data_IF_855596559378
#
_entry.id   IF_855596559378
#
_cell.length_a   1.000
_cell.length_b   1.000
_cell.length_c   1.000
_cell.angle_alpha   90.00
_cell.angle_beta   90.00
_cell.angle_gamma   90.00
#
_symmetry.space_group_name_H-M   'P 1'
#
loop_
_entity.id
_entity.type
_entity.pdbx_description
1 polymer ?
#
# COMPACT_ATOMS: atom_id res chain seq x y z
N UNK A 1 -3.89 19.51 -0.95
CA UNK A 1 -3.83 19.68 0.45
C UNK A 1 -3.49 18.92 1.11
N UNK A 2 -2.95 18.86 2.54
CA UNK A 2 -2.18 17.53 3.11
C UNK A 2 -3.39 17.18 3.74
N UNK A 3 -4.07 16.37 3.61
CA UNK A 3 -5.39 15.05 4.04
C UNK A 3 -4.01 14.35 5.03
N UNK A 4 -4.82 14.93 6.22
CA UNK A 4 -3.73 14.60 7.64
C UNK A 4 -2.90 12.90 7.67
N UNK A 5 -2.66 12.58 8.98
CA UNK A 5 -2.17 11.11 9.08
C UNK A 5 -3.39 10.33 9.37
N UNK A 6 -3.16 9.40 8.56
CA UNK A 6 -4.89 8.14 8.39
C UNK A 6 -4.14 7.44 9.59
N UNK A 7 -5.09 6.65 10.60
CA UNK A 7 -5.34 5.80 11.51
C UNK A 7 -5.34 4.35 10.46
N UNK A 8 -6.16 4.55 9.19
CA UNK A 8 -6.30 3.08 8.27
C UNK A 8 -6.30 3.68 7.21
N UNK A 9 -5.63 3.16 6.20
CA UNK A 9 -5.44 3.22 5.34
C UNK A 9 -5.77 2.04 3.85
N UNK A 10 -6.94 1.93 3.28
CA UNK A 10 -7.16 0.67 2.27
C UNK A 10 -6.50 1.53 1.13
N UNK A 11 -5.65 0.43 -0.20
CA UNK A 11 -5.42 0.95 -1.17
C UNK A 11 -6.33 -0.69 -2.07
N UNK A 12 -7.10 -0.13 -2.96
CA UNK A 12 -8.05 -1.32 -3.64
C UNK A 12 -7.33 -1.23 -5.15
N UNK A 13 -6.02 -0.98 -5.81
CA UNK A 13 -5.60 -1.32 -6.58
C UNK A 13 -3.86 -1.98 -6.44
N UNK A 14 -3.77 -2.57 -7.32
CA UNK A 14 -2.61 -3.20 -7.36
C UNK A 14 -1.45 -2.00 -7.45
N UNK A 15 -0.15 -2.52 -6.76
CA UNK A 15 0.99 -1.84 -7.17
C UNK A 15 2.19 -2.79 -7.13
N UNK A 16 3.15 -2.86 -7.60
CA UNK A 16 4.41 -3.33 -7.95
C UNK A 16 5.16 -2.91 -6.40
N UNK A 17 4.97 -1.98 -5.56
CA UNK A 17 5.91 -1.72 -4.70
C UNK A 17 4.75 -0.69 -3.43
N UNK A 18 4.73 -0.97 -1.97
CA UNK A 18 4.39 0.15 -1.40
C UNK A 18 4.85 1.98 -1.15
N UNK A 19 4.04 2.80 -1.98
CA UNK A 19 4.76 3.95 -1.81
C UNK A 19 5.04 4.98 -0.68
N UNK A 20 6.13 5.51 -0.74
CA UNK A 20 6.78 5.90 0.73
C UNK A 20 6.01 7.14 1.37
N UNK A 21 5.07 7.96 0.27
CA UNK A 21 4.14 9.25 0.58
C UNK A 21 3.00 8.13 2.00
N UNK A 22 2.65 7.02 1.25
CA UNK A 22 1.07 6.59 2.14
C UNK A 22 2.05 6.35 3.00
N UNK A 23 3.07 5.87 3.84
CA UNK A 23 3.46 5.28 4.56
C UNK A 23 3.89 6.42 5.60
N UNK A 24 4.56 7.81 5.11
CA UNK A 24 4.26 8.58 5.98
C UNK A 24 2.96 9.47 6.29
N UNK A 25 1.77 8.91 5.34
CA UNK A 25 0.36 9.23 6.40
C UNK A 25 0.20 8.56 6.50
N UNK A 26 0.49 7.37 6.94
CA UNK A 26 0.15 6.26 8.02
C UNK A 26 0.45 7.21 9.39
N UNK A 27 -0.28 6.95 10.33
CA UNK A 27 0.11 7.29 11.68
C UNK A 27 0.99 6.32 12.30
N UNK A 28 1.57 6.46 13.74
CA UNK A 28 2.13 5.53 14.58
C UNK A 28 0.85 4.36 14.73
N UNK A 29 1.44 3.51 15.09
CA UNK A 29 0.30 2.22 14.66
C UNK A 29 -0.81 1.58 14.02
N UNK A 30 -0.31 2.93 12.77
CA UNK A 30 -1.53 2.79 11.71
C UNK A 30 -1.91 1.20 11.52
N UNK A 31 -3.12 0.97 10.62
CA UNK A 31 -3.19 -0.32 9.86
C UNK A 31 -2.93 0.14 8.31
N UNK A 32 -2.16 0.06 7.29
CA UNK A 32 -2.35 -0.13 5.70
C UNK A 32 -2.80 -1.44 5.43
N UNK A 33 -3.84 -1.59 4.35
CA UNK A 33 -3.93 -3.08 3.81
C UNK A 33 -3.70 -2.10 1.82
N UNK A 34 -2.98 -3.33 1.46
CA UNK A 34 -2.83 -2.60 -0.07
C UNK A 34 -2.47 -4.08 -0.45
N UNK A 35 -3.08 -3.96 -1.98
CA UNK A 35 -2.21 -5.53 -2.74
C UNK A 35 -1.27 -4.99 -3.94
N UNK A 36 -0.13 -6.08 -3.17
CA UNK A 36 1.43 -5.83 -3.71
C UNK A 36 1.74 -7.03 -4.41
N UNK A 37 2.31 -6.85 -5.70
CA UNK A 37 2.51 -7.91 -6.39
C UNK A 37 2.82 -7.70 -7.98
N UNK A 38 2.79 -8.47 -8.85
CA UNK A 38 2.96 -8.02 -9.95
C UNK A 38 1.84 -8.66 -10.99
N UNK A 39 1.72 -7.86 -11.85
CA UNK A 39 0.26 -8.30 -12.14
C UNK A 39 -0.77 -9.42 -12.72
N UNK A 40 -1.58 -9.94 -12.30
CA UNK A 40 -1.89 -11.14 -12.02
C UNK A 40 -1.84 -11.97 -11.01
N UNK A 41 -0.58 -12.05 -10.49
CA UNK A 41 -0.32 -12.75 -9.04
C UNK A 41 -0.62 -11.55 -7.85
N UNK A 42 -1.09 -10.58 -7.50
CA UNK A 42 -1.36 -9.53 -6.55
C UNK A 42 -1.68 -10.09 -4.86
N UNK A 43 -0.66 -10.42 -4.01
CA UNK A 43 -1.00 -10.60 -2.57
C UNK A 43 -1.91 -9.18 -1.82
N UNK A 44 -2.79 -9.44 -1.09
CA UNK A 44 -2.76 -7.81 -0.48
C UNK A 44 -2.26 -8.39 0.76
N UNK A 45 -1.61 -7.81 1.22
CA UNK A 45 -0.60 -7.66 2.34
C UNK A 45 -1.29 -6.78 3.48
N UNK A 46 -1.85 -6.64 5.02
CA UNK A 46 -1.84 -5.89 6.14
C UNK A 46 -0.55 -5.52 6.15
N UNK A 47 -0.25 -4.22 6.32
CA UNK A 47 0.96 -3.56 7.16
C UNK A 47 0.62 -2.86 7.86
N UNK A 48 1.46 -2.50 9.25
CA UNK A 48 1.13 -1.31 10.27
C UNK A 48 2.49 -1.69 10.71
N UNK A 49 2.72 0.02 11.21
CA UNK A 49 3.90 0.59 11.10
C UNK A 49 3.67 0.62 12.44
N UNK A 50 4.61 -0.65 13.15
CA UNK A 50 4.48 -0.40 15.05
C UNK A 50 5.60 0.77 15.21
N UNK A 51 4.94 1.35 16.09
CA UNK A 51 6.06 1.87 17.17
C UNK A 51 6.77 1.60 17.78
N UNK A 52 8.51 1.60 18.19
CA UNK A 52 9.06 0.62 19.47
C UNK A 52 9.19 1.78 20.38
N UNK A 53 9.35 1.30 21.28
CA UNK A 53 9.52 2.13 22.72
C UNK A 53 10.74 3.34 22.93
N UNK A 54 12.04 3.02 21.87
CA UNK A 54 12.81 3.93 21.43
C UNK A 54 12.56 5.03 20.48
N UNK A 55 11.28 5.24 20.12
CA UNK A 55 10.70 6.03 19.02
C UNK A 55 10.89 5.52 17.48
N UNK A 56 11.28 4.52 17.56
CA UNK A 56 11.79 4.12 15.95
C UNK A 56 10.43 3.38 15.32
N UNK A 57 10.29 3.37 14.52
CA UNK A 57 9.23 2.75 13.50
C UNK A 57 9.77 1.55 12.85
N UNK A 58 8.79 0.18 12.68
CA UNK A 58 9.52 -1.21 12.20
C UNK A 58 7.75 -1.36 11.24
N UNK A 59 8.08 -2.30 10.44
CA UNK A 59 6.97 -2.25 9.72
C UNK A 59 6.68 -3.63 9.27
N UNK A 60 5.34 -4.20 9.92
CA UNK A 60 5.33 -5.25 10.03
C UNK A 60 4.33 -5.71 9.09
N UNK A 61 4.61 -6.81 8.11
CA UNK A 61 3.83 -7.47 7.27
C UNK A 61 3.42 -8.52 7.04
N UNK A 62 1.85 -8.65 6.69
CA UNK A 62 1.05 -9.94 7.11
C UNK A 62 0.42 -10.13 5.90
N UNK A 63 -0.13 -11.50 5.17
CA UNK A 63 -0.92 -11.67 4.42
C UNK A 63 -2.21 -11.94 4.94
N UNK A 64 -3.37 -11.22 4.22
CA UNK A 64 -4.67 -11.66 5.01
C UNK A 64 -5.40 -12.50 4.09
N UNK A 65 -4.61 -12.92 3.05
CA UNK A 65 -5.28 -13.89 2.19
C UNK A 65 -5.27 -15.12 1.78
N UNK A 66 -3.97 -15.28 2.95
CA UNK A 66 -3.15 -16.88 3.00
C UNK A 66 -2.79 -17.17 1.76
N UNK A 67 -2.22 -16.42 0.63
CA UNK A 67 -1.76 -16.91 -0.50
C UNK A 67 -2.61 -17.31 -1.49
N UNK A 68 -3.64 -16.53 -1.26
CA UNK A 68 -5.07 -16.29 -2.39
C UNK A 68 -4.78 -14.80 -2.97
N UNK A 69 -4.69 -15.34 -4.66
CA UNK A 69 -4.30 -14.34 -5.37
C UNK A 69 -5.86 -13.38 -5.36
N UNK A 70 -5.95 -12.18 -5.53
CA UNK A 70 -7.31 -11.79 -5.56
C UNK A 70 -7.08 -10.43 -6.85
N UNK A 71 -7.46 -10.80 -7.74
CA UNK A 71 -7.55 -9.32 -9.37
C UNK A 71 -8.01 -8.31 -8.72
N UNK A 72 -7.07 -7.36 -8.52
CA UNK A 72 -7.60 -6.16 -8.33
C UNK A 72 -6.88 -5.42 -9.50
N UNK A 73 -7.82 -4.48 -9.94
CA UNK A 73 -7.16 -3.43 -10.80
C UNK A 73 -6.21 -2.83 -10.79
N UNK A 74 -5.00 -2.09 -11.95
CA UNK A 74 -3.94 -1.98 -11.79
C UNK A 74 -3.85 -0.09 -11.02
N UNK A 75 -2.96 0.03 -10.38
CA UNK A 75 -2.94 1.12 -10.08
C UNK A 75 -2.24 2.66 -11.50
N UNK A 76 -2.96 2.03 -12.17
CA UNK A 76 -2.42 3.55 -13.31
C UNK A 76 -2.72 5.26 -12.79
N UNK A 77 -2.06 5.63 -13.09
CA UNK A 77 -1.97 7.23 -12.93
C UNK A 77 -3.04 7.16 -14.53
N UNK A 78 -4.07 8.24 -14.24
CA UNK A 78 -4.39 8.60 -15.48
C UNK A 78 -3.97 10.26 -15.59
N UNK A 79 -3.11 10.07 -16.49
CA UNK A 79 -3.30 11.76 -17.05
C UNK A 79 -4.10 11.79 -18.91
N UNK A 80 -4.85 13.11 -18.52
CA UNK A 80 -5.88 12.94 -19.81
C UNK A 80 -6.91 11.61 -19.83
N UNK A 81 -6.73 11.12 -21.04
CA UNK A 81 -7.75 9.77 -21.47
C UNK A 81 -7.13 9.05 -22.17
N UNK A 82 -5.29 8.85 -21.44
CA UNK A 82 -4.52 7.95 -22.06
C UNK A 82 -4.15 7.21 -20.38
N UNK A 83 -3.91 5.94 -20.71
CA UNK A 83 -3.26 5.33 -19.91
C UNK A 83 -1.73 5.25 -19.50
N UNK A 84 -1.28 6.09 -19.42
CA UNK A 84 0.46 6.26 -19.00
C UNK A 84 1.23 5.84 -17.82
N UNK A 85 1.69 4.79 -18.11
CA UNK A 85 2.48 4.34 -17.07
C UNK A 85 2.28 3.38 -15.92
N UNK A 86 2.67 2.00 -16.25
CA UNK A 86 2.63 1.27 -14.74
C UNK A 86 4.21 1.80 -13.92
N UNK A 87 4.06 2.10 -13.04
CA UNK A 87 4.86 2.85 -12.17
C UNK A 87 6.34 1.87 -12.06
N UNK A 88 7.07 1.92 -12.97
CA UNK A 88 8.43 1.09 -13.59
C UNK A 88 9.48 1.94 -13.17
N UNK A 89 9.95 2.23 -12.47
CA UNK A 89 11.21 3.03 -11.97
C UNK A 89 11.68 4.51 -11.82
#
# INVERSE_FOLDING_TARGET
ESVGPFDKIIVTCGIDHIPPSLLQQLKPNGVMVIPVGPPGAQHVLKVIKQQLADGTFNIVRSDIYNGKVVPFVPFTKLEGDQIVGTHNG
#
